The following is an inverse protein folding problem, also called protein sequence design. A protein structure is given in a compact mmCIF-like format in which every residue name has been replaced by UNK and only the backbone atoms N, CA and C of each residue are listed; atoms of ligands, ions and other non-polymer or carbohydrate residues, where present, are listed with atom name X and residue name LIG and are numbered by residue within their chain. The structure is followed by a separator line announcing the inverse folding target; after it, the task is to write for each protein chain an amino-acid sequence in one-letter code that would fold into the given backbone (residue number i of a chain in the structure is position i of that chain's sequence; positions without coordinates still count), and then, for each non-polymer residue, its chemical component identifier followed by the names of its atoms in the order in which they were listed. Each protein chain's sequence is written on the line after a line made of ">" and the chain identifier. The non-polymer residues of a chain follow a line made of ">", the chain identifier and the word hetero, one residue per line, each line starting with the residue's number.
data_IF_653539601807
#
_entry.id   IF_653539601807
#
_cell.length_a   1.000
_cell.length_b   1.000
_cell.length_c   1.000
_cell.angle_alpha   90.00
_cell.angle_beta   90.00
_cell.angle_gamma   90.00
#
_symmetry.space_group_name_H-M   'P 1'
#
loop_
_entity.id
_entity.type
_entity.pdbx_description
1 polymer ?
#
# COMPACT_ATOMS: atom_id res chain seq x y z
N UNK A 1 -13.36 5.99 -8.83
CA UNK A 1 -12.15 5.30 -9.22
C UNK A 1 -12.17 4.56 -7.61
N UNK A 2 -11.38 3.39 -8.05
CA UNK A 2 -11.16 2.32 -7.41
C UNK A 2 -10.46 2.55 -5.84
N UNK A 3 -9.73 3.20 -6.23
CA UNK A 3 -8.27 3.73 -5.59
C UNK A 3 -8.16 5.04 -5.18
N UNK A 4 -7.98 5.40 -3.72
CA UNK A 4 -7.54 7.17 -3.42
C UNK A 4 -6.82 6.47 -2.53
N UNK A 5 -5.80 8.42 -2.29
CA UNK A 5 -4.76 8.61 -2.05
C UNK A 5 -4.98 9.78 -0.64
N UNK A 6 -4.49 9.51 0.82
CA UNK A 6 -4.64 10.28 1.46
C UNK A 6 -3.13 10.43 2.19
N UNK A 7 -2.75 11.72 2.45
CA UNK A 7 -1.39 12.15 3.15
C UNK A 7 -2.03 12.38 4.18
N UNK A 8 -1.40 11.44 5.64
CA UNK A 8 -1.85 11.55 6.92
C UNK A 8 -0.88 12.42 7.56
N UNK A 9 -1.23 13.12 8.66
CA UNK A 9 -0.45 14.62 9.23
C UNK A 9 -0.45 13.97 10.78
N UNK A 10 0.57 14.45 11.20
CA UNK A 10 2.00 14.78 10.94
C UNK A 10 3.03 13.63 10.26
N UNK A 11 3.31 13.98 8.91
CA UNK A 11 4.10 13.48 8.44
C UNK A 11 4.90 12.44 8.17
N UNK A 12 4.27 11.41 8.19
CA UNK A 12 4.88 9.70 7.89
C UNK A 12 4.12 8.65 7.12
N UNK A 13 2.69 9.10 7.00
CA UNK A 13 2.02 8.03 6.36
C UNK A 13 1.66 8.28 4.84
N UNK A 14 1.94 7.42 4.04
CA UNK A 14 0.96 7.64 2.79
C UNK A 14 -0.43 6.43 3.12
N UNK A 15 -1.56 7.12 3.24
CA UNK A 15 -2.69 5.85 3.31
C UNK A 15 -3.35 5.94 1.73
N UNK A 16 -3.86 4.29 1.20
CA UNK A 16 -3.74 4.06 -0.10
C UNK A 16 -5.19 3.63 0.20
N UNK A 17 -6.36 3.58 -0.22
CA UNK A 17 -7.88 3.15 0.15
C UNK A 17 -7.96 2.52 -1.34
N UNK A 18 -8.19 0.98 -1.01
CA UNK A 18 -8.68 0.27 -2.39
C UNK A 18 -10.22 -0.28 -2.36
N UNK A 19 -11.23 0.17 -2.49
CA UNK A 19 -12.53 -0.47 -2.96
C UNK A 19 -13.00 -0.78 -4.04
N UNK A 20 -14.17 -1.67 -4.18
CA UNK A 20 -14.58 -2.10 -5.17
C UNK A 20 -13.77 -3.29 -6.29
N UNK A 21 -13.99 -3.03 -7.59
CA UNK A 21 -13.05 -3.74 -8.29
C UNK A 21 -11.96 -3.26 -9.21
N UNK A 22 -10.73 -3.05 -8.15
CA UNK A 22 -9.30 -1.56 -8.96
C UNK A 22 -8.67 -2.73 -9.98
N UNK A 23 -8.19 -2.14 -11.29
CA UNK A 23 -7.55 -2.27 -12.16
C UNK A 23 -5.89 -1.97 -11.85
N UNK A 24 -5.13 -2.49 -12.25
CA UNK A 24 -3.99 -2.34 -12.70
C UNK A 24 -3.47 -0.89 -12.92
N UNK A 25 -4.36 -0.53 -13.71
CA UNK A 25 -4.13 1.13 -14.23
C UNK A 25 -4.25 2.19 -13.28
N UNK A 26 -5.25 1.64 -12.02
CA UNK A 26 -5.37 2.59 -11.12
C UNK A 26 -4.87 2.20 -10.21
N UNK A 27 -4.04 1.36 -9.69
CA UNK A 27 -3.16 1.11 -8.88
C UNK A 27 -1.90 1.68 -9.33
N UNK A 28 -1.55 1.68 -10.66
CA UNK A 28 -0.17 2.08 -10.73
C UNK A 28 -0.33 3.83 -11.04
N UNK A 29 -1.34 4.35 -11.45
CA UNK A 29 -1.83 5.49 -11.05
C UNK A 29 -1.58 6.09 -10.05
N UNK A 30 -2.31 5.67 -8.97
CA UNK A 30 -2.27 6.26 -7.71
C UNK A 30 -0.56 5.77 -7.38
N UNK A 31 -0.01 4.68 -7.35
CA UNK A 31 1.79 4.65 -6.95
C UNK A 31 2.51 6.08 -7.41
N UNK A 32 2.06 6.40 -8.82
CA UNK A 32 2.62 7.79 -9.79
C UNK A 32 2.09 8.66 -9.13
N UNK A 33 0.71 8.87 -9.18
CA UNK A 33 0.68 10.17 -8.02
C UNK A 33 1.05 10.25 -6.48
N UNK A 34 1.45 9.11 -6.03
CA UNK A 34 2.08 9.55 -4.58
C UNK A 34 3.15 9.81 -5.39
N UNK A 35 4.26 9.19 -5.55
CA UNK A 35 5.62 9.28 -5.97
C UNK A 35 6.07 10.71 -6.18
N UNK A 36 5.13 11.38 -7.01
CA UNK A 36 5.29 12.66 -7.69
C UNK A 36 4.81 13.95 -6.92
N UNK A 37 4.20 13.60 -5.81
CA UNK A 37 3.41 14.20 -5.08
C UNK A 37 4.53 15.35 -4.10
N UNK A 38 4.40 16.42 -4.01
CA UNK A 38 5.46 17.12 -3.48
C UNK A 38 5.15 16.87 -2.30
N UNK A 39 4.58 16.39 -1.48
CA UNK A 39 4.65 16.13 -0.08
C UNK A 39 4.98 14.83 0.30
N UNK A 40 4.93 13.68 -0.79
CA UNK A 40 6.38 12.41 -1.10
C UNK A 40 7.14 12.57 -0.57
N UNK A 41 7.81 12.04 0.85
CA UNK A 41 9.43 12.03 0.60
C UNK A 41 9.94 10.60 1.03
N UNK A 42 10.86 10.63 0.31
CA UNK A 42 11.76 9.10 0.27
C UNK A 42 11.70 8.07 1.65
N UNK A 43 11.45 7.08 1.98
CA UNK A 43 11.52 6.26 3.34
C UNK A 43 10.32 6.61 4.03
N UNK A 44 9.36 7.37 3.50
CA UNK A 44 7.92 7.15 3.92
C UNK A 44 7.05 6.00 4.38
N UNK A 45 6.43 5.52 5.26
CA UNK A 45 5.69 4.89 5.61
C UNK A 45 4.58 5.01 4.92
N UNK A 46 3.70 3.78 4.35
CA UNK A 46 2.18 3.18 3.40
C UNK A 46 1.42 2.44 3.84
N UNK A 47 0.35 3.14 4.08
CA UNK A 47 -0.18 2.00 4.27
C UNK A 47 -1.48 1.70 2.83
N UNK A 48 -1.47 0.42 2.57
CA UNK A 48 -2.89 -0.18 1.67
C UNK A 48 -3.97 -0.41 2.46
N UNK A 49 -5.20 -0.61 2.64
CA UNK A 49 -5.88 -0.54 3.19
C UNK A 49 -6.96 -1.31 1.78
N UNK A 50 -6.90 -2.88 2.02
CA UNK A 50 -7.57 -3.52 0.98
C UNK A 50 -8.94 -4.01 1.05
N UNK A 51 -9.58 -3.83 2.49
CA UNK A 51 -10.69 -4.45 2.90
C UNK A 51 -11.91 -4.13 1.93
N UNK A 52 -12.06 -3.08 1.90
CA UNK A 52 -12.86 -2.22 0.81
C UNK A 52 -12.96 -3.17 -0.58
N UNK A 53 -12.15 -3.91 -1.25
CA UNK A 53 -11.86 -4.74 -2.25
C UNK A 53 -13.14 -6.00 -2.59
N UNK A 54 -13.82 -5.64 -3.32
CA UNK A 54 -14.99 -6.94 -3.94
C UNK A 54 -14.40 -7.89 -5.05
N UNK A 55 -13.57 -7.41 -5.61
CA UNK A 55 -12.74 -7.92 -6.37
C UNK A 55 -10.83 -7.88 -6.20
N UNK A 56 -10.18 -9.12 -6.38
CA UNK A 56 -9.10 -9.33 -6.91
C UNK A 56 -8.71 -8.94 -8.42
N UNK A 57 -7.39 -7.99 -8.57
CA UNK A 57 -6.86 -8.17 -10.04
C UNK A 57 -6.46 -9.54 -9.74
N UNK A 58 -6.66 -10.29 -11.12
CA UNK A 58 -5.94 -10.96 -11.85
C UNK A 58 -4.00 -11.26 -10.90
N UNK A 59 -4.02 -12.44 -10.88
CA UNK A 59 -2.77 -12.91 -10.55
C UNK A 59 -1.66 -12.59 -10.97
N UNK A 60 -1.68 -13.13 -12.32
CA UNK A 60 -0.92 -12.96 -13.63
C UNK A 60 -0.48 -11.19 -13.92
N UNK A 61 -1.61 -10.19 -13.81
CA UNK A 61 -1.71 -8.86 -13.98
C UNK A 61 -1.02 -8.63 -13.01
N UNK A 62 -0.78 -8.79 -11.57
CA UNK A 62 -0.16 -8.53 -10.16
C UNK A 62 0.95 -8.72 -10.52
N UNK A 63 1.44 -9.71 -10.83
CA UNK A 63 2.61 -10.71 -11.17
C UNK A 63 3.23 -9.52 -12.11
N UNK A 64 3.12 -9.56 -13.22
CA UNK A 64 3.58 -8.50 -14.16
C UNK A 64 4.01 -7.29 -13.89
N UNK A 65 3.10 -6.75 -13.20
CA UNK A 65 2.94 -5.44 -12.59
C UNK A 65 4.39 -5.07 -11.19
N UNK A 66 4.04 -6.51 -10.59
CA UNK A 66 5.13 -6.14 -9.89
C UNK A 66 6.67 -6.66 -10.40
N UNK A 67 6.96 -7.58 -10.86
CA UNK A 67 7.84 -7.73 -11.41
C UNK A 67 8.70 -6.51 -12.26
N UNK A 68 7.76 -5.44 -12.88
CA UNK A 68 8.53 -4.25 -12.74
C UNK A 68 9.25 -3.51 -11.92
N UNK A 69 8.58 -3.53 -10.31
CA UNK A 69 8.50 -2.94 -9.45
C UNK A 69 10.08 -2.45 -9.16
N UNK A 70 11.22 -3.08 -9.52
CA UNK A 70 12.58 -2.44 -9.56
C UNK A 70 12.49 -0.53 -10.00
N UNK A 71 11.86 -0.69 -10.77
CA UNK A 71 12.02 1.81 -11.31
C UNK A 71 11.69 2.04 -10.29
N UNK A 72 10.35 2.10 -9.25
CA UNK A 72 9.89 2.73 -8.46
C UNK A 72 11.37 2.90 -7.10
N UNK A 73 12.23 1.98 -7.34
CA UNK A 73 12.91 1.98 -5.55
C UNK A 73 13.87 3.16 -5.66
N UNK A 74 14.65 4.09 -6.90
CA UNK A 74 15.24 5.05 -6.36
C UNK A 74 13.72 6.19 -6.05
N UNK A 75 12.80 6.34 -6.48
CA UNK A 75 11.88 7.31 -6.27
C UNK A 75 11.43 6.56 -4.52
N UNK A 76 11.12 5.72 -4.24
CA UNK A 76 10.64 5.63 -2.75
C UNK A 76 11.54 5.41 -1.93
N UNK A 77 12.56 4.83 -2.16
CA UNK A 77 14.09 5.24 -1.22
C UNK A 77 13.74 4.43 0.18
N UNK A 78 13.03 3.33 0.60
CA UNK A 78 12.94 2.24 1.22
C UNK A 78 11.12 2.70 1.86
N UNK A 79 11.75 2.55 3.78
CA UNK A 79 10.52 2.51 4.54
C UNK A 79 10.20 1.51 4.98
N UNK A 80 8.92 1.50 5.26
CA UNK A 80 7.60 0.62 5.72
C UNK A 80 6.57 0.68 4.53
N UNK A 81 6.47 -0.71 4.67
CA UNK A 81 4.43 -0.69 3.78
C UNK A 81 3.54 -1.94 4.62
N UNK A 82 2.66 -1.32 4.88
CA UNK A 82 1.53 -2.73 5.67
C UNK A 82 0.54 -2.74 4.55
N UNK A 83 0.02 -3.52 4.55
CA UNK A 83 -0.91 -4.32 3.64
C UNK A 83 -2.24 -4.71 4.86
N UNK A 84 -3.35 -4.00 4.49
CA UNK A 84 -4.69 -4.49 5.11
C UNK A 84 -5.43 -5.37 4.46
N UNK A 85 -5.84 -6.21 4.86
CA UNK A 85 -6.33 -7.58 3.81
C UNK A 85 -7.81 -8.25 5.03
N UNK A 86 -9.33 -8.22 4.91
CA UNK A 86 -9.97 -8.90 5.71
C UNK A 86 -10.34 -9.85 4.88
N UNK A 87 -10.12 -10.43 3.51
CA UNK A 87 -10.57 -11.85 2.82
C UNK A 87 -9.69 -12.57 2.42
N UNK A 88 -9.52 -14.23 2.08
CA UNK A 88 -8.58 -14.56 1.89
C UNK A 88 -7.90 -14.67 0.26
N UNK A 89 -8.61 -13.33 -0.32
CA UNK A 89 -8.32 -13.56 -1.75
C UNK A 89 -7.43 -11.81 -1.43
N UNK A 90 -7.65 -11.08 -1.03
CA UNK A 90 -7.12 -9.70 -0.28
C UNK A 90 -5.28 -10.07 0.33
N UNK A 91 -5.49 -10.99 0.87
CA UNK A 91 -4.49 -11.51 1.81
C UNK A 91 -3.71 -12.47 1.03
N UNK A 92 -4.28 -13.10 0.32
CA UNK A 92 -3.13 -13.89 -0.99
C UNK A 92 -2.66 -12.80 -1.71
N UNK A 93 -3.18 -11.70 -2.40
CA UNK A 93 -2.66 -10.46 -2.66
C UNK A 93 -1.51 -10.09 -2.07
N UNK A 94 -1.72 -9.62 -0.97
CA UNK A 94 -0.33 -8.91 -0.06
C UNK A 94 0.45 -9.98 0.44
N UNK A 95 0.28 -11.06 0.11
CA UNK A 95 1.70 -12.27 0.45
C UNK A 95 2.10 -12.44 -0.92
N UNK A 96 1.60 -12.72 -1.95
CA UNK A 96 2.31 -12.23 -2.98
C UNK A 96 2.98 -11.69 -3.47
N UNK A 97 2.45 -10.04 -2.86
CA UNK A 97 3.54 -8.94 -3.06
C UNK A 97 4.81 -8.82 -2.28
N UNK A 98 4.28 -9.23 -1.17
CA UNK A 98 5.43 -9.26 -0.23
C UNK A 98 6.74 -10.33 -0.43
N UNK A 99 6.17 -11.67 -1.07
CA UNK A 99 7.32 -12.55 -2.03
C UNK A 99 8.00 -12.00 -3.23
N UNK A 100 7.15 -11.02 -3.93
CA UNK A 100 7.56 -10.74 -5.10
C UNK A 100 8.65 -9.72 -4.87
N UNK A 101 8.50 -8.89 -4.16
CA UNK A 101 9.08 -7.21 -3.69
C UNK A 101 10.45 -7.59 -2.57
N UNK A 102 10.60 -8.75 -1.98
CA UNK A 102 11.20 -8.76 -0.84
C UNK A 102 12.68 -8.97 -2.09
N UNK A 103 13.54 -8.46 -1.35
CA UNK A 103 15.34 -8.63 -2.01
C UNK A 103 15.12 -7.49 -3.22
N UNK A 104 13.85 -7.90 -3.76
CA UNK A 104 13.73 -6.49 -5.24
C UNK A 104 14.05 -5.24 -4.54
N UNK A 105 13.50 -4.57 -3.27
CA UNK A 105 13.60 -3.17 -3.09
C UNK A 105 13.81 -3.04 -1.57
N UNK A 106 14.24 -2.39 -1.02
CA UNK A 106 14.57 -2.01 0.33
C UNK A 106 13.26 -1.95 1.48
N UNK A 107 12.34 -1.32 1.01
CA UNK A 107 11.15 -1.58 1.32
C UNK A 107 10.75 -2.58 2.10
N UNK A 108 10.30 -3.06 3.51
CA UNK A 108 10.19 -3.76 4.43
C UNK A 108 8.24 -3.43 4.33
N UNK A 109 7.80 -4.84 3.80
CA UNK A 109 6.73 -5.57 3.59
C UNK A 109 5.81 -6.05 4.68
N UNK A 110 4.82 -6.25 5.00
CA UNK A 110 3.84 -6.92 6.22
C UNK A 110 2.71 -6.54 5.85
N UNK A 111 1.87 -8.11 5.54
CA UNK A 111 0.25 -8.12 5.86
C UNK A 111 -0.25 -8.03 7.16
N UNK A 112 -1.27 -7.66 7.26
CA UNK A 112 -1.96 -7.96 8.58
C UNK A 112 -3.45 -8.05 8.41
N UNK A 113 -4.09 -8.55 9.40
CA UNK A 113 -6.02 -8.52 8.71
C UNK A 113 -6.80 -7.68 9.66
N UNK A 114 -5.89 -6.56 10.83
CA UNK A 114 -6.51 -5.29 11.65
C UNK A 114 -5.40 -4.44 11.27
N UNK A 115 -6.25 -2.93 11.02
CA UNK A 115 -5.82 -1.98 10.93
C UNK A 115 -4.71 -1.18 11.89
N UNK A 116 -5.21 -1.63 13.46
CA UNK A 116 -4.78 -1.31 14.32
C UNK A 116 -3.42 -1.77 14.79
N UNK A 117 -2.98 -2.81 14.21
CA UNK A 117 -1.63 -3.80 14.27
C UNK A 117 -0.60 -3.27 13.19
N UNK A 118 -1.30 -2.75 11.69
CA UNK A 118 -0.19 -1.85 11.22
C UNK A 118 -0.04 -0.50 11.20
N UNK A 119 -0.91 0.07 12.26
CA UNK A 119 -0.59 1.04 12.40
C UNK A 119 0.70 0.95 13.23
N UNK A 120 0.36 0.20 14.39
CA UNK A 120 1.51 -0.01 15.67
C UNK A 120 3.15 -0.47 14.52
N UNK A 121 2.52 -1.16 14.16
CA UNK A 121 3.62 -1.45 13.25
C UNK A 121 4.73 -0.46 12.09
N UNK A 122 3.55 -0.02 11.54
CA UNK A 122 4.47 1.60 10.87
C UNK A 122 4.84 2.52 12.11
N UNK A 123 4.71 2.26 13.16
CA UNK A 123 4.77 3.16 14.90
C UNK A 123 4.40 4.55 14.39
N UNK A 124 3.03 4.42 14.05
CA UNK A 124 1.64 5.44 14.02
C UNK A 124 1.13 5.27 15.39
N UNK A 125 0.57 6.23 15.81
CA UNK A 125 -0.30 5.86 17.76
C UNK A 125 -1.38 5.78 16.90
N UNK A 126 -2.38 5.01 17.32
CA UNK A 126 -3.66 4.41 17.36
C UNK A 126 -4.59 5.70 17.40
N UNK A 127 -4.38 7.17 17.42
CA UNK A 127 -5.69 7.90 17.61
C UNK A 127 -5.13 9.29 17.04
N UNK A 128 -4.03 8.79 15.81
CA UNK A 128 -3.83 9.85 14.85
C UNK A 128 -5.04 10.50 13.74
N UNK A 129 -5.05 11.96 14.81
CA UNK A 129 -7.03 12.53 13.69
C UNK A 129 -6.30 12.06 12.44
N UNK A 130 -7.50 11.60 11.73
CA UNK A 130 -7.39 11.42 10.08
C UNK A 130 -7.77 9.25 10.04
N UNK A 131 -7.34 8.57 11.13
CA UNK A 131 -6.95 7.39 11.22
C UNK A 131 -8.51 6.71 11.50
N UNK A 132 -9.40 7.61 12.00
CA UNK A 132 -10.72 7.04 12.08
C UNK A 132 -12.27 8.01 11.99
N UNK A 133 -12.56 7.53 10.89
CA UNK A 133 -13.26 8.38 10.22
C UNK A 133 -13.73 8.30 9.43
N UNK A 134 -15.31 7.89 9.95
CA UNK A 134 -16.86 7.14 9.29
C UNK A 134 -16.92 5.69 9.49
#
# INVERSE_FOLDING_TARGET
>A
MAVDVQFLTPGELVLILVSGAPTIEEVRTAILRVLHDARYRKGMSVLWDLRGMERAIPTDQLQEFLGTAGWIEPLRGGGRTAIVASEPLAYGIGRMATTILEGVISTQFQVFDDLEQAYAWLGLPPDAEGLTGG
#
